data_IF_959442110723
#
_entry.id   IF_959442110723
#
_cell.length_a   1.000
_cell.length_b   1.000
_cell.length_c   1.000
_cell.angle_alpha   90.00
_cell.angle_beta   90.00
_cell.angle_gamma   90.00
#
_symmetry.space_group_name_H-M   'P 1'
#
loop_
_entity.id
_entity.type
_entity.pdbx_description
1 polymer ?
#
# COMPACT_ATOMS: atom_id res chain seq x y z
N UNK A 1 -3.98 30.82 61.52
CA UNK A 1 -2.68 31.46 60.61
C UNK A 1 -2.31 31.52 59.79
N UNK A 2 -3.47 31.46 58.47
CA UNK A 2 -3.06 32.83 57.77
C UNK A 2 -2.00 32.13 55.95
N UNK A 3 -3.00 32.75 54.97
CA UNK A 3 -3.75 33.63 54.34
C UNK A 3 -2.96 33.96 53.52
N UNK A 4 -3.31 33.73 51.88
CA UNK A 4 -3.26 34.48 51.20
C UNK A 4 -3.78 34.23 49.50
N UNK A 5 -4.90 34.59 49.26
CA UNK A 5 -5.74 34.41 47.73
C UNK A 5 -4.97 35.70 46.93
N UNK A 6 -4.31 35.44 45.88
CA UNK A 6 -4.69 36.21 44.96
C UNK A 6 -4.72 35.94 43.52
N UNK A 7 -6.16 36.41 43.25
CA UNK A 7 -6.61 36.30 41.28
C UNK A 7 -6.18 37.21 40.71
N UNK A 8 -6.00 37.18 39.99
CA UNK A 8 -5.99 38.36 38.59
C UNK A 8 -6.27 37.76 37.05
N UNK A 9 -7.67 38.24 36.47
CA UNK A 9 -8.11 38.05 35.13
C UNK A 9 -7.48 39.43 34.84
N UNK A 10 -7.27 39.53 33.91
CA UNK A 10 -7.43 40.68 32.20
C UNK A 10 -7.12 39.95 31.35
N UNK A 11 -8.06 39.98 30.44
CA UNK A 11 -8.83 40.88 29.71
C UNK A 11 -8.52 40.95 28.08
N UNK A 12 -9.54 40.62 27.60
CA UNK A 12 -9.69 40.51 25.76
C UNK A 12 -9.42 41.75 25.32
N UNK A 13 -8.92 41.75 24.02
CA UNK A 13 -8.93 43.20 23.35
C UNK A 13 -9.24 42.48 21.80
N UNK A 14 -10.45 42.54 21.39
CA UNK A 14 -11.19 42.86 20.01
C UNK A 14 -10.59 43.93 18.75
N UNK A 15 -10.18 44.12 17.82
CA UNK A 15 -10.29 44.80 17.08
C UNK A 15 -10.56 44.30 15.38
N UNK A 16 -11.71 44.67 15.16
CA UNK A 16 -12.18 44.36 14.00
C UNK A 16 -12.07 46.04 13.28
N UNK A 17 -11.42 46.03 12.42
CA UNK A 17 -11.09 47.14 10.93
C UNK A 17 -12.01 46.15 9.63
N UNK A 18 -12.95 47.07 9.33
CA UNK A 18 -14.06 47.03 7.63
C UNK A 18 -13.12 47.64 6.50
N UNK A 19 -13.81 47.39 5.57
CA UNK A 19 -14.38 48.30 3.70
C UNK A 19 -13.09 48.75 3.49
N UNK A 20 -13.00 48.30 2.11
CA UNK A 20 -13.72 49.13 0.94
C UNK A 20 -13.94 48.69 -0.04
N UNK A 21 -15.21 48.77 -0.54
CA UNK A 21 -15.89 48.38 -1.97
C UNK A 21 -14.99 49.18 -3.39
N UNK A 22 -14.98 48.12 -4.40
CA UNK A 22 -14.53 49.16 -5.53
C UNK A 22 -15.33 48.00 -6.87
N UNK A 23 -17.01 48.47 -6.78
CA UNK A 23 -17.32 48.68 -8.26
C UNK A 23 -17.07 49.12 -9.45
N UNK A 24 -16.72 48.64 -10.73
CA UNK A 24 -17.48 49.01 -12.00
C UNK A 24 -16.99 48.13 -12.52
N UNK A 25 -18.01 47.29 -13.57
CA UNK A 25 -18.88 47.71 -14.17
C UNK A 25 -18.32 47.44 -15.92
N UNK A 26 -19.41 46.64 -16.95
CA UNK A 26 -19.75 47.03 -18.03
C UNK A 26 -19.11 46.87 -19.22
N UNK A 27 -19.26 45.72 -20.17
CA UNK A 27 -19.33 45.91 -21.64
C UNK A 27 -19.83 44.52 -22.25
N UNK A 28 -21.16 44.43 -22.48
CA UNK A 28 -21.72 43.30 -22.98
C UNK A 28 -21.48 43.01 -24.88
N UNK A 29 -21.24 41.85 -24.56
CA UNK A 29 -22.10 41.75 -26.38
C UNK A 29 -21.14 40.88 -27.27
N UNK A 30 -21.91 39.67 -27.64
CA UNK A 30 -22.79 38.69 -28.34
C UNK A 30 -22.28 38.01 -29.43
N UNK A 31 -22.59 36.79 -29.15
CA UNK A 31 -22.99 35.70 -30.05
C UNK A 31 -22.45 35.87 -31.74
N UNK A 32 -21.89 34.86 -32.02
CA UNK A 32 -22.92 33.81 -33.10
C UNK A 32 -21.87 32.30 -33.60
N UNK A 33 -22.52 31.26 -33.80
CA UNK A 33 -22.46 30.53 -34.73
C UNK A 33 -22.89 30.37 -35.77
N UNK A 34 -23.50 29.83 -36.79
CA UNK A 34 -22.42 28.82 -37.09
C UNK A 34 -22.29 28.09 -38.89
N UNK A 35 -21.97 27.62 -39.34
CA UNK A 35 -22.02 26.79 -40.49
C UNK A 35 -20.57 26.25 -41.03
N UNK A 36 -20.37 25.41 -41.64
CA UNK A 36 -20.99 24.11 -42.28
C UNK A 36 -19.55 23.50 -43.00
N UNK A 37 -19.56 22.15 -43.19
CA UNK A 37 -18.54 21.59 -44.46
C UNK A 37 -19.45 21.67 -45.55
N UNK A 38 -18.45 21.25 -46.90
CA UNK A 38 -18.80 20.24 -47.62
C UNK A 38 -17.69 19.48 -47.57
N UNK A 39 -17.85 17.74 -47.85
CA UNK A 39 -18.19 17.27 -48.80
C UNK A 39 -17.17 16.60 -49.83
N UNK A 40 -16.72 15.52 -49.82
CA UNK A 40 -16.44 14.78 -51.06
C UNK A 40 -15.47 15.25 -52.30
N UNK A 41 -14.80 14.06 -52.86
CA UNK A 41 -15.85 12.79 -53.46
C UNK A 41 -13.93 12.20 -54.05
N UNK A 42 -14.06 10.93 -53.57
CA UNK A 42 -13.64 9.68 -54.41
C UNK A 42 -12.80 9.88 -55.74
N UNK A 43 -11.94 8.65 -55.72
CA UNK A 43 -11.86 7.58 -57.02
C UNK A 43 -10.36 7.17 -57.30
N UNK A 44 -10.40 5.93 -56.69
CA UNK A 44 -9.44 4.69 -56.98
C UNK A 44 -9.42 4.42 -58.48
N UNK A 45 -8.52 3.98 -59.54
CA UNK A 45 -8.17 2.46 -59.07
C UNK A 45 -6.79 1.88 -59.63
N UNK A 46 -6.11 0.82 -58.96
CA UNK A 46 -5.23 -0.05 -59.89
C UNK A 46 -4.49 0.32 -60.87
N UNK A 47 -3.69 -0.69 -60.71
CA UNK A 47 -2.89 -1.97 -61.66
C UNK A 47 -1.53 -2.29 -61.20
N UNK A 48 -1.96 -3.66 -60.76
CA UNK A 48 -0.48 -4.93 -60.75
C UNK A 48 0.39 -4.45 -61.40
N UNK A 49 1.74 -4.61 -61.13
CA UNK A 49 2.53 -5.25 -62.47
C UNK A 49 3.52 -6.47 -61.26
N UNK A 50 4.03 -7.15 -61.85
CA UNK A 50 5.01 -8.45 -61.06
C UNK A 50 6.10 -8.42 -60.77
N UNK A 51 6.78 -9.22 -59.80
CA UNK A 51 7.60 -9.94 -59.79
C UNK A 51 8.84 -9.88 -60.61
N UNK A 52 10.20 -10.10 -60.56
CA UNK A 52 10.95 -11.13 -60.41
C UNK A 52 11.98 -11.31 -59.56
N UNK A 53 11.80 -12.69 -59.02
CA UNK A 53 12.33 -13.93 -58.13
C UNK A 53 13.87 -13.93 -57.98
N UNK A 54 14.88 -14.10 -56.86
CA UNK A 54 15.65 -14.96 -56.43
C UNK A 54 17.31 -13.98 -56.24
N UNK A 55 17.31 -14.01 -54.52
CA UNK A 55 18.98 -14.38 -54.21
C UNK A 55 18.53 -14.76 -53.17
N UNK A 56 18.83 -15.87 -52.78
CA UNK A 56 19.27 -15.96 -51.25
C UNK A 56 20.41 -16.02 -50.73
N UNK A 57 20.50 -14.80 -49.91
CA UNK A 57 21.78 -15.02 -49.35
C UNK A 57 21.58 -15.23 -47.88
N UNK A 58 22.33 -16.43 -47.72
CA UNK A 58 22.41 -17.87 -46.51
C UNK A 58 23.11 -16.62 -45.42
N UNK A 59 22.19 -16.35 -44.32
CA UNK A 59 22.76 -15.44 -43.32
C UNK A 59 22.89 -16.42 -42.02
N UNK A 60 24.77 -16.30 -41.98
CA UNK A 60 25.34 -17.07 -40.75
C UNK A 60 24.43 -16.90 -39.24
N UNK A 61 24.67 -18.15 -38.93
CA UNK A 61 24.24 -17.99 -37.72
C UNK A 61 24.44 -16.99 -36.60
N UNK A 62 24.19 -15.84 -36.17
CA UNK A 62 24.50 -14.91 -35.35
C UNK A 62 24.49 -16.21 -34.05
N UNK A 63 26.23 -16.13 -33.42
CA UNK A 63 26.52 -17.01 -32.04
C UNK A 63 25.67 -15.70 -30.95
N UNK A 64 24.98 -17.27 -30.87
CA UNK A 64 24.25 -16.48 -29.34
C UNK A 64 25.45 -15.74 -28.34
N UNK A 65 25.34 -14.44 -27.86
CA UNK A 65 25.97 -13.90 -26.91
C UNK A 65 26.16 -14.98 -25.75
N UNK A 66 27.57 -15.40 -25.39
CA UNK A 66 27.47 -15.88 -24.57
C UNK A 66 27.08 -15.10 -23.03
N UNK A 67 26.83 -15.43 -21.82
CA UNK A 67 26.30 -15.12 -20.49
C UNK A 67 27.26 -14.23 -20.47
N UNK A 68 27.29 -12.95 -19.72
CA UNK A 68 28.63 -12.17 -19.52
C UNK A 68 28.93 -12.75 -17.91
N UNK A 69 30.04 -13.13 -18.10
CA UNK A 69 30.60 -14.04 -16.68
C UNK A 69 30.68 -12.47 -15.68
N UNK A 70 29.63 -12.92 -14.89
CA UNK A 70 29.83 -11.68 -13.79
C UNK A 70 31.08 -11.34 -13.02
N UNK A 71 31.50 -10.11 -13.14
CA UNK A 71 32.93 -9.47 -12.22
C UNK A 71 32.51 -10.39 -11.23
N UNK A 72 33.47 -10.59 -10.49
CA UNK A 72 33.17 -11.54 -9.20
C UNK A 72 33.17 -10.42 -7.75
N UNK A 73 32.32 -8.87 -7.98
CA UNK A 73 32.42 -7.99 -7.70
C UNK A 73 30.82 -8.16 -6.56
N UNK A 74 30.77 -8.21 -5.09
CA UNK A 74 28.64 -8.52 -5.33
C UNK A 74 28.25 -7.00 -5.48
N UNK A 75 26.95 -7.30 -5.86
CA UNK A 75 25.90 -5.73 -6.04
C UNK A 75 25.41 -5.26 -5.04
N UNK A 76 25.70 -4.15 -4.58
CA UNK A 76 25.52 -3.37 -3.25
C UNK A 76 24.19 -3.07 -3.39
N UNK A 77 23.80 -3.40 -2.32
CA UNK A 77 21.86 -3.07 -2.11
C UNK A 77 21.20 -2.48 -0.75
N UNK A 78 20.99 -1.49 -0.85
CA UNK A 78 20.51 -0.20 0.69
C UNK A 78 18.76 -1.26 0.56
N UNK A 79 18.51 -1.61 1.82
CA UNK A 79 17.05 -2.16 1.96
C UNK A 79 16.57 -0.99 3.23
N UNK A 80 15.19 -0.51 2.74
CA UNK A 80 15.27 0.53 3.81
C UNK A 80 13.61 -0.70 4.00
N UNK A 81 13.25 -0.42 5.17
CA UNK A 81 12.46 -1.51 5.59
C UNK A 81 11.34 -0.63 6.53
N UNK A 82 10.25 -1.01 6.88
CA UNK A 82 9.83 -1.07 8.36
C UNK A 82 10.26 -1.93 9.58
N UNK A 83 9.94 -1.61 10.44
CA UNK A 83 10.58 -2.57 11.77
C UNK A 83 10.23 -4.03 11.70
N UNK A 84 11.00 -5.02 11.50
CA UNK A 84 10.42 -6.72 11.21
C UNK A 84 9.71 -6.98 12.45
N UNK A 85 9.57 -6.25 13.69
CA UNK A 85 8.95 -6.74 15.24
C UNK A 85 7.27 -5.53 14.64
N UNK A 86 7.10 -4.81 14.18
CA UNK A 86 5.53 -4.25 13.92
C UNK A 86 4.55 -5.03 13.48
N UNK A 87 4.72 -6.28 12.49
CA UNK A 87 3.47 -7.05 12.44
C UNK A 87 3.89 -8.36 12.19
N UNK A 88 3.17 -9.32 11.93
CA UNK A 88 3.28 -10.53 11.16
C UNK A 88 3.77 -10.70 10.14
N UNK A 89 3.12 -9.89 8.82
CA UNK A 89 3.63 -9.36 7.64
C UNK A 89 4.90 -9.28 7.71
N UNK A 90 5.60 -7.94 8.20
CA UNK A 90 6.68 -7.34 8.04
C UNK A 90 7.96 -8.75 8.89
N UNK A 91 7.44 -9.21 9.57
CA UNK A 91 8.84 -10.00 10.36
C UNK A 91 8.72 -11.10 8.99
N UNK A 92 7.49 -11.52 8.23
CA UNK A 92 7.17 -12.43 6.94
C UNK A 92 8.41 -11.85 6.12
N UNK A 93 8.04 -10.46 5.42
CA UNK A 93 8.83 -9.81 5.00
C UNK A 93 10.12 -9.34 4.74
N UNK A 94 10.85 -9.31 5.81
CA UNK A 94 12.21 -9.16 6.17
C UNK A 94 13.27 -10.35 6.18
N UNK A 95 12.04 -11.73 6.57
CA UNK A 95 12.77 -12.88 6.17
C UNK A 95 13.36 -13.20 4.81
N UNK A 96 12.14 -13.23 3.93
CA UNK A 96 12.00 -13.33 2.71
C UNK A 96 13.33 -12.27 1.63
N UNK A 97 13.35 -10.93 2.33
CA UNK A 97 14.39 -10.41 1.68
C UNK A 97 15.83 -10.49 2.21
N UNK A 98 16.16 -10.94 3.58
CA UNK A 98 17.16 -11.68 3.97
C UNK A 98 17.67 -12.75 3.26
N UNK A 99 16.82 -13.58 2.89
CA UNK A 99 17.09 -15.13 2.29
C UNK A 99 17.29 -14.72 1.06
N UNK A 100 16.92 -13.77 0.42
CA UNK A 100 17.66 -13.87 -1.31
C UNK A 100 18.29 -12.87 -1.02
N UNK A 101 18.57 -11.78 -0.70
CA UNK A 101 19.32 -10.74 -0.20
C UNK A 101 20.86 -11.33 0.46
N UNK A 102 21.95 -12.31 0.09
CA UNK A 102 22.83 -12.75 0.57
C UNK A 102 24.00 -13.08 -0.73
N UNK A 103 25.29 -13.01 -0.27
CA UNK A 103 26.62 -13.02 -0.80
C UNK A 103 26.80 -14.33 -1.74
N UNK A 104 25.79 -14.92 -1.12
CA UNK A 104 26.20 -16.63 -2.21
C UNK A 104 24.98 -16.21 -2.78
N UNK A 105 23.94 -15.18 -3.34
CA UNK A 105 23.37 -15.02 -4.48
C UNK A 105 23.95 -13.95 -5.38
N UNK A 106 25.22 -13.25 -4.56
CA UNK A 106 25.56 -12.25 -5.65
C UNK A 106 25.49 -10.82 -4.91
N UNK A 107 24.44 -10.72 -3.53
CA UNK A 107 24.65 -9.33 -2.81
C UNK A 107 25.76 -9.11 -1.73
N UNK A 108 25.92 -7.80 -1.92
CA UNK A 108 26.08 -7.17 -0.58
C UNK A 108 25.36 -6.09 0.27
N UNK A 109 24.43 -6.69 0.93
CA UNK A 109 23.07 -6.35 1.61
C UNK A 109 23.06 -5.15 2.81
N UNK A 110 22.68 -3.96 3.06
CA UNK A 110 22.74 -3.36 4.46
C UNK A 110 21.34 -2.84 4.59
N UNK A 111 20.79 -3.19 5.70
CA UNK A 111 19.35 -3.01 6.09
C UNK A 111 19.04 -1.51 7.17
N UNK A 112 17.83 -0.88 6.55
CA UNK A 112 18.06 0.02 7.79
C UNK A 112 16.48 -0.14 7.92
N UNK A 113 15.91 -0.22 9.30
CA UNK A 113 14.13 0.21 9.62
C UNK A 113 14.17 1.39 10.15
N UNK A 114 13.09 2.00 10.32
CA UNK A 114 12.02 2.60 10.86
C UNK A 114 10.79 2.43 10.22
N UNK A 115 9.89 3.10 11.27
CA UNK A 115 8.39 3.52 11.52
C UNK A 115 8.80 4.77 11.06
N UNK A 116 9.71 5.62 10.84
CA UNK A 116 9.29 7.19 10.86
C UNK A 116 9.82 7.82 9.46
N UNK A 117 8.86 8.24 8.63
CA UNK A 117 9.78 8.65 7.48
C UNK A 117 10.83 9.49 7.06
N UNK A 118 11.04 10.15 7.96
CA UNK A 118 12.07 11.22 8.21
C UNK A 118 13.60 10.09 8.30
N UNK A 119 13.38 9.00 9.06
CA UNK A 119 14.48 8.44 9.60
C UNK A 119 14.80 7.68 8.69
N UNK A 120 13.53 7.16 7.75
CA UNK A 120 13.58 6.35 6.34
C UNK A 120 14.65 7.20 5.26
N UNK A 121 14.23 8.36 5.01
CA UNK A 121 14.48 9.16 3.82
C UNK A 121 15.98 9.26 4.57
N UNK A 122 16.20 9.99 5.67
CA UNK A 122 17.81 9.78 6.06
C UNK A 122 18.65 8.37 6.01
N UNK A 123 17.97 7.52 6.14
CA UNK A 123 18.49 6.32 5.66
C UNK A 123 19.16 5.87 4.36
N UNK A 124 18.05 6.84 3.43
CA UNK A 124 18.24 6.51 1.69
C UNK A 124 19.65 7.12 1.51
N UNK A 125 19.61 8.66 2.07
CA UNK A 125 20.56 9.82 2.15
C UNK A 125 22.27 8.80 2.65
N UNK A 126 21.82 8.12 3.69
CA UNK A 126 23.07 7.27 3.88
C UNK A 126 23.70 6.26 2.97
N UNK A 127 22.85 5.61 2.21
CA UNK A 127 23.21 4.56 1.55
C UNK A 127 23.31 4.96 0.12
N UNK A 128 22.81 6.59 -0.31
CA UNK A 128 23.16 7.31 -1.43
C UNK A 128 25.27 7.66 -1.25
N UNK A 129 25.52 7.86 -0.47
CA UNK A 129 26.50 8.62 0.51
C UNK A 129 27.57 7.07 0.37
N UNK A 130 27.07 6.26 0.57
CA UNK A 130 28.15 4.61 0.71
C UNK A 130 27.78 4.10 -0.51
N UNK A 131 27.41 4.86 -1.86
CA UNK A 131 27.48 4.67 -2.86
C UNK A 131 26.84 2.82 -2.94
N UNK A 132 25.65 2.42 -2.73
CA UNK A 132 25.27 1.69 -3.30
C UNK A 132 24.48 1.47 -5.16
N UNK A 133 24.69 0.22 -5.35
CA UNK A 133 24.31 0.06 -6.67
C UNK A 133 22.35 0.03 -6.95
N UNK A 134 21.59 -0.26 -6.07
CA UNK A 134 20.01 -0.45 -5.65
C UNK A 134 19.77 -0.06 -4.12
N UNK A 135 19.01 0.58 -4.36
CA UNK A 135 18.37 1.18 -3.08
C UNK A 135 17.13 1.17 -3.70
N UNK A 136 16.29 -0.74 -2.42
CA UNK A 136 15.02 -1.04 -2.22
C UNK A 136 14.16 -0.27 -1.00
N UNK A 137 13.05 0.09 -1.25
CA UNK A 137 12.11 1.02 -0.57
C UNK A 137 11.07 0.69 -0.37
N UNK A 138 10.53 -0.03 1.32
CA UNK A 138 8.89 0.00 1.38
C UNK A 138 9.20 0.98 2.27
N UNK A 139 7.89 1.96 2.47
CA UNK A 139 8.02 3.26 2.74
C UNK A 139 6.87 3.43 4.03
N UNK A 140 7.32 4.05 5.10
CA UNK A 140 6.64 4.84 6.49
C UNK A 140 5.31 5.21 5.60
N UNK A 141 5.59 6.09 4.72
CA UNK A 141 4.36 7.16 4.55
C UNK A 141 4.86 7.65 2.93
N UNK A 142 3.63 7.75 2.34
CA UNK A 142 3.75 7.45 0.78
C UNK A 142 4.35 9.30 0.31
N UNK A 143 4.75 10.16 1.03
CA UNK A 143 4.76 11.67 0.88
C UNK A 143 6.69 11.75 0.98
N UNK A 144 7.08 13.06 0.33
CA UNK A 144 8.35 13.51 0.61
C UNK A 144 9.63 12.71 0.60
N UNK A 145 9.22 11.95 -1.16
CA UNK A 145 10.49 10.81 -1.35
C UNK A 145 11.53 12.12 -2.84
N UNK A 146 10.79 12.78 -3.47
CA UNK A 146 11.00 13.30 -4.34
C UNK A 146 12.45 13.37 -4.42
N UNK A 147 12.74 14.58 -3.51
CA UNK A 147 13.95 15.05 -2.92
C UNK A 147 14.92 13.85 -3.30
N UNK A 148 15.02 12.26 -2.36
CA UNK A 148 16.47 11.67 -2.02
C UNK A 148 16.40 10.75 -3.56
N UNK A 149 15.20 10.37 -3.92
CA UNK A 149 15.01 9.71 -5.30
C UNK A 149 15.72 10.32 -6.22
N UNK A 150 15.62 11.79 -6.41
CA UNK A 150 16.81 13.02 -7.49
C UNK A 150 17.70 12.71 -7.30
N UNK A 151 18.27 13.11 -5.92
CA UNK A 151 19.67 12.52 -5.62
C UNK A 151 20.38 10.74 -5.94
N UNK A 152 19.91 10.21 -5.43
CA UNK A 152 19.30 8.92 -5.98
C UNK A 152 20.06 8.55 -7.28
N UNK A 153 19.11 8.96 -8.54
CA UNK A 153 18.99 9.11 -9.57
C UNK A 153 20.17 9.82 -10.15
N UNK A 154 20.72 11.09 -9.54
CA UNK A 154 21.91 11.93 -9.97
C UNK A 154 22.84 10.90 -9.68
N UNK A 155 23.35 10.28 -8.79
CA UNK A 155 24.05 9.25 -8.41
C UNK A 155 24.69 8.39 -8.67
N UNK A 156 23.01 7.56 -9.93
CA UNK A 156 23.52 6.61 -10.80
C UNK A 156 22.46 5.47 -9.78
N UNK A 157 22.22 5.31 -9.07
CA UNK A 157 21.96 4.42 -8.02
C UNK A 157 20.34 4.13 -8.22
N UNK A 158 20.07 2.31 -9.02
CA UNK A 158 18.95 1.93 -9.56
C UNK A 158 17.82 2.30 -8.10
N UNK A 159 16.60 2.82 -7.98
CA UNK A 159 15.59 2.79 -7.37
C UNK A 159 14.38 1.62 -7.22
N UNK A 160 14.34 0.90 -6.52
CA UNK A 160 13.13 -0.29 -6.51
C UNK A 160 12.10 -0.11 -5.71
N UNK A 161 11.06 0.26 -5.78
CA UNK A 161 9.82 -0.15 -4.36
C UNK A 161 9.28 -1.16 -4.61
N UNK A 162 9.22 -1.29 -3.27
CA UNK A 162 8.50 -2.69 -2.47
C UNK A 162 7.13 -2.98 -1.62
N UNK A 163 6.26 -3.11 -1.39
CA UNK A 163 5.35 -3.60 -0.30
C UNK A 163 4.38 -2.39 -0.38
N UNK A 164 5.24 -0.95 -0.52
CA UNK A 164 4.16 0.08 -0.91
C UNK A 164 4.15 0.96 -1.75
N UNK A 165 3.46 1.54 -2.41
CA UNK A 165 3.62 2.41 -3.12
C UNK A 165 3.99 3.86 -2.63
N UNK A 166 5.06 4.78 -2.99
CA UNK A 166 4.94 6.48 -2.72
C UNK A 166 4.45 7.44 -3.57
N UNK A 167 4.28 8.86 -3.09
CA UNK A 167 3.65 9.61 -4.52
C UNK A 167 5.08 10.14 -4.69
N UNK A 168 5.95 10.05 -5.89
CA UNK A 168 6.84 10.42 -6.33
C UNK A 168 6.64 10.06 -7.77
N UNK A 169 6.95 10.67 -8.76
CA UNK A 169 7.60 10.82 -10.14
C UNK A 169 7.67 9.27 -10.64
N UNK A 170 7.56 8.61 -11.43
CA UNK A 170 7.74 7.36 -11.99
C UNK A 170 9.22 6.95 -12.70
N UNK A 171 9.24 8.58 -12.98
CA UNK A 171 10.95 7.88 -13.34
C UNK A 171 11.82 8.38 -12.72
N UNK A 172 11.36 8.60 -11.34
CA UNK A 172 12.63 8.52 -9.88
C UNK A 172 12.66 7.37 -9.20
N UNK A 173 12.19 6.42 -10.31
CA UNK A 173 12.56 4.45 -9.98
C UNK A 173 12.63 3.38 -11.02
N UNK A 174 12.81 2.69 -10.91
CA UNK A 174 12.83 1.56 -12.14
C UNK A 174 11.98 0.87 -11.96
N UNK A 175 11.50 0.42 -10.90
CA UNK A 175 10.21 -0.90 -10.78
C UNK A 175 9.54 -0.51 -9.19
N UNK A 176 8.09 -1.10 -9.09
CA UNK A 176 7.56 -0.88 -8.32
C UNK A 176 7.00 -2.63 -8.30
N UNK A 177 7.08 -3.01 -6.71
CA UNK A 177 5.78 -4.45 -6.75
C UNK A 177 5.58 -4.80 -5.49
N UNK A 178 3.99 -4.30 -5.46
CA UNK A 178 3.35 -4.09 -4.89
C UNK A 178 1.94 -4.51 -4.53
N UNK A 179 1.59 -4.70 -3.32
CA UNK A 179 0.10 -4.93 -2.80
C UNK A 179 -1.22 -3.73 -3.57
N UNK A 180 -2.50 -4.21 -3.88
CA UNK A 180 -3.59 -2.77 -4.71
C UNK A 180 -3.61 -2.88 -3.09
N UNK A 181 -3.65 -1.95 -2.31
CA UNK A 181 -4.21 -1.63 -0.91
C UNK A 181 -5.96 -1.31 -0.97
N UNK A 182 -6.16 -0.55 -2.53
CA UNK A 182 -7.14 0.33 -2.59
C UNK A 182 -8.15 -1.42 -2.53
N UNK A 183 -7.91 -2.33 -3.30
CA UNK A 183 -8.56 -3.46 -4.21
C UNK A 183 -8.67 -4.12 -2.43
N UNK A 184 -7.70 -4.71 -1.83
CA UNK A 184 -7.85 -5.21 -0.64
C UNK A 184 -8.99 -4.77 0.35
N UNK A 185 -9.00 -3.21 -0.05
CA UNK A 185 -10.27 -2.36 1.31
C UNK A 185 -11.24 -2.68 0.29
N UNK A 186 -11.71 -2.80 -1.01
CA UNK A 186 -12.55 -2.87 -1.73
C UNK A 186 -13.43 -4.18 -1.85
N UNK A 187 -12.43 -5.12 -1.90
CA UNK A 187 -12.79 -6.68 -1.77
C UNK A 187 -13.19 -7.05 -0.42
N UNK A 188 -12.86 -6.68 0.72
CA UNK A 188 -12.94 -6.61 1.97
C UNK A 188 -14.65 -5.87 2.20
N UNK A 189 -14.71 -4.75 1.72
CA UNK A 189 -16.04 -3.71 1.93
C UNK A 189 -17.25 -4.28 0.89
N UNK A 190 -17.02 -5.55 0.16
CA UNK A 190 -17.79 -5.87 -0.44
C UNK A 190 -18.02 -6.99 -0.16
N UNK A 191 -17.54 -7.95 0.41
CA UNK A 191 -17.96 -9.27 1.32
C UNK A 191 -18.14 -8.71 2.51
N UNK A 192 -18.21 -7.45 2.96
CA UNK A 192 -19.12 -7.27 4.32
C UNK A 192 -20.31 -6.60 4.20
N UNK A 193 -21.18 -6.30 2.48
CA UNK A 193 -21.92 -5.88 2.50
C UNK A 193 -22.66 -7.11 2.04
N UNK A 194 -22.34 -8.13 1.62
CA UNK A 194 -22.59 -9.77 1.04
C UNK A 194 -23.55 -10.47 2.71
N UNK A 195 -22.67 -9.95 4.04
CA UNK A 195 -23.30 -10.44 4.80
C UNK A 195 -24.61 -10.02 5.24
N UNK A 196 -25.29 -8.96 5.13
CA UNK A 196 -26.54 -8.74 5.25
C UNK A 196 -27.07 -8.33 6.39
N UNK A 197 -26.43 -8.20 6.95
CA UNK A 197 -26.44 -7.25 8.20
C UNK A 197 -27.77 -6.67 8.80
N UNK A 198 -28.46 -6.51 9.29
CA UNK A 198 -29.47 -5.44 9.63
C UNK A 198 -28.93 -4.43 10.72
N UNK A 199 -27.99 -3.88 10.98
CA UNK A 199 -26.88 -2.75 11.15
C UNK A 199 -25.36 -2.85 11.12
N UNK A 200 -24.96 -2.21 10.71
CA UNK A 200 -23.22 -2.09 10.62
C UNK A 200 -22.57 -0.66 12.05
N UNK A 201 -22.61 -1.33 13.09
CA UNK A 201 -21.95 -0.59 13.47
C UNK A 201 -20.67 -0.79 14.00
N UNK A 202 -19.69 0.00 13.43
CA UNK A 202 -18.04 -0.54 13.37
C UNK A 202 -17.51 -0.01 14.17
N UNK A 203 -16.29 -0.65 14.47
CA UNK A 203 -15.34 -0.52 14.89
C UNK A 203 -13.96 -0.57 13.93
N UNK A 204 -13.64 0.35 13.74
CA UNK A 204 -12.53 0.81 12.76
C UNK A 204 -11.21 0.72 13.54
N UNK A 205 -9.95 -0.08 13.23
CA UNK A 205 -9.20 -0.27 13.81
C UNK A 205 -7.98 0.34 12.59
N UNK A 206 -7.35 1.10 12.86
CA UNK A 206 -6.39 1.97 11.65
C UNK A 206 -4.96 1.40 11.98
N UNK A 207 -4.51 1.32 10.76
CA UNK A 207 -3.09 0.97 10.79
C UNK A 207 -1.87 2.06 11.11
N UNK A 208 -0.94 2.12 10.73
CA UNK A 208 0.05 3.50 10.43
C UNK A 208 -0.14 4.47 9.51
N UNK A 209 -0.89 5.88 10.26
CA UNK A 209 -1.52 7.26 9.44
C UNK A 209 -0.87 7.41 8.62
N UNK A 210 -1.01 7.49 7.23
CA UNK A 210 -0.36 7.95 5.80
C UNK A 210 0.62 7.00 5.18
N UNK A 211 0.57 5.70 5.54
CA UNK A 211 0.84 4.60 5.00
C UNK A 211 -0.14 3.97 3.74
N UNK A 212 0.35 3.74 2.45
CA UNK A 212 0.02 2.86 1.48
C UNK A 212 -1.40 2.17 1.74
N UNK A 213 -0.89 0.89 2.78
CA UNK A 213 -2.50 0.13 3.35
C UNK A 213 -3.46 1.05 4.22
N UNK A 214 -3.18 1.49 4.99
CA UNK A 214 -3.69 2.06 6.01
C UNK A 214 -4.91 3.31 4.84
N UNK A 215 -4.33 4.19 3.71
CA UNK A 215 -5.03 4.61 2.85
C UNK A 215 -5.91 4.05 2.06
N UNK A 216 -5.23 2.79 1.41
CA UNK A 216 -6.00 2.28 0.71
C UNK A 216 -7.05 1.09 1.51
N UNK A 217 -7.46 0.66 2.77
CA UNK A 217 -8.00 -0.01 3.44
C UNK A 217 -8.47 0.80 4.22
N UNK A 218 -8.52 1.89 4.76
CA UNK A 218 -9.57 2.83 5.26
C UNK A 218 -10.50 3.57 4.18
N UNK A 219 -9.87 4.01 3.17
CA UNK A 219 -10.80 4.75 1.62
C UNK A 219 -11.90 3.80 1.42
N UNK A 220 -11.19 2.83 1.26
CA UNK A 220 -12.60 1.80 1.20
C UNK A 220 -13.63 1.92 1.76
N UNK A 221 -13.45 1.85 3.27
CA UNK A 221 -14.55 1.35 4.03
C UNK A 221 -15.03 3.02 4.37
N UNK A 222 -14.39 4.18 4.61
CA UNK A 222 -14.87 5.15 4.51
C UNK A 222 -15.87 5.37 3.47
N UNK A 223 -15.86 5.12 2.15
CA UNK A 223 -16.76 5.46 1.17
C UNK A 223 -18.01 4.51 1.14
N UNK A 224 -17.87 3.06 1.69
CA UNK A 224 -18.70 2.44 1.94
C UNK A 224 -19.69 2.99 3.32
N UNK A 225 -19.25 3.42 4.28
CA UNK A 225 -19.96 4.29 5.35
C UNK A 225 -21.12 5.29 4.86
N UNK A 226 -20.22 5.95 4.63
CA UNK A 226 -20.78 7.44 3.38
C UNK A 226 -22.15 7.00 2.78
N UNK A 227 -21.91 6.24 1.76
CA UNK A 227 -22.73 5.29 0.83
C UNK A 227 -23.74 4.69 1.14
N UNK A 228 -23.09 3.51 1.97
CA UNK A 228 -24.32 2.76 2.76
C UNK A 228 -25.26 3.18 4.21
N UNK A 229 -24.87 4.13 4.86
CA UNK A 229 -25.78 4.93 6.05
C UNK A 229 -24.69 3.73 7.11
N UNK A 230 -23.65 2.90 7.25
CA UNK A 230 -23.10 2.49 8.24
C UNK A 230 -22.58 3.72 8.70
N UNK A 231 -22.28 3.39 10.07
CA UNK A 231 -22.03 3.89 11.16
C UNK A 231 -20.35 3.39 11.95
N UNK A 232 -19.88 4.39 12.20
CA UNK A 232 -18.44 4.07 12.78
C UNK A 232 -18.60 4.22 14.13
N UNK A 233 -18.89 3.34 15.13
CA UNK A 233 -18.26 3.79 16.65
C UNK A 233 -17.13 4.27 17.06
N UNK A 234 -15.78 3.72 16.70
CA UNK A 234 -14.94 4.22 16.77
C UNK A 234 -14.27 4.54 15.32
N UNK A 235 -13.56 5.14 14.73
CA UNK A 235 -12.60 5.23 13.80
C UNK A 235 -11.28 5.79 14.66
N UNK A 236 -10.22 4.74 15.05
CA UNK A 236 -8.54 5.04 15.23
C UNK A 236 -7.35 4.42 15.11
N UNK A 237 -6.35 4.98 15.12
CA UNK A 237 -5.12 4.23 14.99
C UNK A 237 -4.99 3.29 15.81
N UNK A 238 -4.60 1.89 15.84
CA UNK A 238 -3.68 1.24 16.40
C UNK A 238 -2.49 0.82 16.20
N UNK A 239 -1.84 1.57 14.96
CA UNK A 239 -0.55 1.39 14.84
C UNK A 239 -0.19 0.26 13.94
N UNK A 240 -0.59 -1.00 13.79
CA UNK A 240 -0.41 -2.03 13.27
C UNK A 240 -0.08 -3.19 14.95
N UNK A 241 -0.60 -2.38 16.03
CA UNK A 241 -0.69 -3.11 17.36
C UNK A 241 -1.63 -3.66 18.06
N UNK A 242 -1.61 -4.43 18.78
CA UNK A 242 -2.62 -5.83 18.80
C UNK A 242 -2.93 -5.24 20.79
N UNK A 243 -1.88 -4.65 21.29
CA UNK A 243 -1.96 -3.80 22.41
C UNK A 243 -2.89 -2.78 22.51
N UNK A 244 -2.40 -2.16 21.37
CA UNK A 244 -3.63 -0.88 20.99
C UNK A 244 -4.78 -0.71 20.71
N UNK A 245 -5.13 -2.08 19.91
CA UNK A 245 -5.98 -2.54 19.02
C UNK A 245 -7.18 -3.12 20.54
N UNK A 246 -6.58 -3.37 21.15
CA UNK A 246 -7.08 -4.10 22.26
C UNK A 246 -7.89 -3.07 23.43
N UNK A 247 -6.96 -1.73 23.55
CA UNK A 247 -7.03 -1.07 24.67
C UNK A 247 -8.55 -0.05 24.28
N UNK A 248 -8.29 0.14 22.19
CA UNK A 248 -9.49 1.17 22.16
C UNK A 248 -11.00 0.01 22.21
N UNK A 249 -10.95 -1.47 22.04
CA UNK A 249 -11.84 -1.81 21.94
C UNK A 249 -12.60 -2.24 23.08
N UNK A 250 -11.45 -1.97 24.29
CA UNK A 250 -11.76 -2.16 25.60
C UNK A 250 -12.37 -1.10 25.77
N UNK A 251 -11.71 0.19 25.52
CA UNK A 251 -12.89 1.14 25.41
C UNK A 251 -14.72 1.34 25.12
N UNK A 252 -14.33 1.11 24.35
CA UNK A 252 -15.85 0.85 23.19
C UNK A 252 -16.73 0.33 24.38
N UNK A 253 -15.97 -0.98 24.85
CA UNK A 253 -16.96 -1.95 25.43
C UNK A 253 -17.49 -1.33 26.86
N UNK A 254 -16.06 -0.74 27.75
CA UNK A 254 -16.59 0.17 28.78
C UNK A 254 -17.52 1.24 28.53
N UNK A 255 -17.60 1.69 27.57
CA UNK A 255 -18.68 3.12 27.42
C UNK A 255 -20.33 2.51 26.91
N UNK A 256 -20.55 1.12 26.97
CA UNK A 256 -21.55 0.71 26.47
C UNK A 256 -22.30 0.89 25.24
N UNK A 257 -21.01 1.64 23.96
CA UNK A 257 -21.87 1.38 23.00
C UNK A 257 -21.95 0.53 22.12
N UNK A 258 -22.89 0.16 21.07
CA UNK A 258 -23.26 -1.47 20.57
C UNK A 258 -22.53 -1.13 18.95
N UNK A 259 -21.79 -2.17 18.82
CA UNK A 259 -21.48 -2.41 17.89
C UNK A 259 -21.31 -3.93 17.75
N UNK A 260 -21.07 -4.12 16.04
CA UNK A 260 -21.18 -5.46 15.69
C UNK A 260 -20.37 -6.04 14.95
N UNK A 261 -18.99 -5.07 14.10
CA UNK A 261 -18.40 -4.81 13.10
C UNK A 261 -17.17 -4.85 13.86
N UNK A 262 -15.71 -5.45 13.81
CA UNK A 262 -14.34 -5.02 13.60
C UNK A 262 -13.93 -5.11 12.52
N UNK A 263 -13.65 -3.73 11.97
CA UNK A 263 -12.84 -3.95 10.55
C UNK A 263 -11.71 -3.27 11.22
N UNK A 264 -10.38 -4.60 10.83
CA UNK A 264 -8.91 -4.35 11.51
C UNK A 264 -8.00 -4.29 10.42
N UNK A 265 -7.05 -3.32 10.13
CA UNK A 265 -6.68 -3.41 9.19
C UNK A 265 -5.47 -4.20 9.06
N UNK A 266 -5.22 -4.85 10.23
CA UNK A 266 -4.61 -5.88 10.04
C UNK A 266 -5.01 -7.08 10.89
N UNK A 267 -3.99 -8.25 10.65
CA UNK A 267 -4.32 -9.06 11.56
C UNK A 267 -4.27 -9.31 13.42
N UNK A 268 -2.86 -8.65 13.80
CA UNK A 268 -2.17 -8.37 14.83
C UNK A 268 -3.21 -7.45 15.65
N UNK A 269 -3.88 -6.46 14.90
CA UNK A 269 -4.91 -5.35 15.20
C UNK A 269 -6.22 -6.00 15.28
N UNK A 270 -6.33 -7.04 14.28
CA UNK A 270 -7.92 -7.91 14.86
C UNK A 270 -7.66 -8.95 16.12
N UNK A 271 -6.03 -9.62 16.29
CA UNK A 271 -6.12 -10.04 17.41
C UNK A 271 -5.98 -9.70 18.95
N UNK A 272 -5.38 -8.27 18.68
CA UNK A 272 -6.29 -7.34 19.73
C UNK A 272 -7.52 -7.21 20.20
N UNK A 273 -8.21 -6.98 19.10
CA UNK A 273 -9.53 -6.49 19.15
C UNK A 273 -10.57 -8.03 20.11
N UNK A 274 -9.78 -9.12 19.27
CA UNK A 274 -10.51 -10.20 19.69
C UNK A 274 -10.56 -10.69 21.31
N UNK A 275 -8.65 -10.39 21.93
CA UNK A 275 -8.36 -10.36 22.91
C UNK A 275 -8.98 -10.02 24.33
N UNK A 276 -9.99 -8.61 23.61
CA UNK A 276 -10.94 -7.43 24.51
C UNK A 276 -12.37 -7.98 24.54
N UNK A 277 -12.45 -8.80 23.20
CA UNK A 277 -14.36 -9.12 23.30
C UNK A 277 -14.21 -10.59 24.17
N UNK A 278 -13.31 -11.44 24.11
CA UNK A 278 -13.12 -12.71 24.82
C UNK A 278 -13.31 -12.54 26.22
N UNK A 279 -11.95 -11.19 26.69
CA UNK A 279 -12.46 -10.93 28.05
C UNK A 279 -13.73 -10.30 28.28
N UNK A 280 -14.12 -9.63 27.81
CA UNK A 280 -15.57 -9.23 28.11
C UNK A 280 -16.84 -10.50 27.97
N UNK A 281 -16.67 -11.68 27.36
CA UNK A 281 -17.33 -12.33 27.19
C UNK A 281 -18.31 -12.01 26.22
N UNK A 282 -17.64 -11.29 24.70
CA UNK A 282 -19.09 -11.08 23.82
C UNK A 282 -18.63 -11.94 22.51
N UNK A 283 -19.52 -12.18 22.34
CA UNK A 283 -19.32 -13.77 21.16
C UNK A 283 -19.13 -12.86 19.83
N UNK A 284 -17.98 -13.79 19.25
CA UNK A 284 -17.94 -13.20 17.87
C UNK A 284 -17.27 -14.56 16.86
N UNK A 285 -17.02 -14.16 15.62
CA UNK A 285 -16.77 -15.12 14.28
C UNK A 285 -18.58 -15.36 13.63
N UNK A 286 -18.31 -16.40 12.85
CA UNK A 286 -19.47 -16.91 12.28
C UNK A 286 -20.79 -17.56 12.85
N UNK A 287 -21.73 -16.35 12.68
CA UNK A 287 -22.97 -16.78 13.10
C UNK A 287 -22.96 -16.23 14.33
N UNK A 288 -22.30 -15.22 14.92
CA UNK A 288 -22.26 -14.72 16.21
C UNK A 288 -22.22 -13.26 16.28
N UNK A 289 -21.98 -12.93 17.61
CA UNK A 289 -22.85 -11.17 18.05
C UNK A 289 -21.89 -10.28 16.78
N UNK A 290 -20.27 -10.25 16.78
CA UNK A 290 -19.66 -9.58 16.24
C UNK A 290 -19.05 -10.41 14.90
N UNK A 291 -18.73 -10.07 13.93
CA UNK A 291 -17.89 -9.55 13.03
C UNK A 291 -16.39 -9.58 12.84
N UNK A 292 -15.75 -10.23 12.60
CA UNK A 292 -14.38 -9.64 12.89
C UNK A 292 -13.62 -9.62 11.53
N UNK A 293 -12.87 -9.06 11.19
CA UNK A 293 -11.91 -8.46 10.00
C UNK A 293 -10.70 -8.64 10.10
N UNK A 294 -9.51 -9.05 9.37
CA UNK A 294 -8.34 -8.99 9.08
C UNK A 294 -7.91 -9.28 8.32
N UNK A 295 -6.49 -8.67 7.90
CA UNK A 295 -5.48 -8.71 6.55
C UNK A 295 -4.04 -9.20 6.75
N UNK A 296 -3.49 -9.27 6.44
CA UNK A 296 -2.08 -9.86 5.55
C UNK A 296 -2.23 -11.88 5.70
N UNK A 297 -3.00 -12.33 6.22
CA UNK A 297 -3.03 -13.34 6.14
C UNK A 297 -1.77 -14.42 7.22
N UNK A 298 -1.80 -13.69 7.71
CA UNK A 298 -1.19 -14.67 9.17
C UNK A 298 -1.65 -16.07 9.54
N UNK A 299 -0.93 -17.02 9.42
CA UNK A 299 -1.38 -18.37 8.86
C UNK A 299 -2.07 -18.32 10.74
N UNK A 300 -1.99 -18.20 11.95
CA UNK A 300 -2.37 -18.19 12.60
C UNK A 300 -4.01 -17.53 12.79
N UNK A 301 -4.25 -16.43 11.77
CA UNK A 301 -5.67 -15.51 11.51
C UNK A 301 -6.07 -16.43 10.35
N UNK A 302 -5.22 -16.97 9.79
CA UNK A 302 -6.28 -18.23 8.57
C UNK A 302 -6.49 -19.76 9.50
N UNK A 303 -5.63 -19.69 10.46
CA UNK A 303 -6.42 -20.92 11.59
C UNK A 303 -7.58 -20.12 12.34
N UNK A 304 -7.62 -19.41 12.31
CA UNK A 304 -8.60 -19.15 13.59
C UNK A 304 -10.21 -18.40 12.16
N UNK A 305 -10.11 -18.33 10.78
CA UNK A 305 -10.75 -18.26 9.85
C UNK A 305 -11.45 -19.60 10.01
N UNK A 306 -10.45 -20.99 10.14
CA UNK A 306 -10.88 -21.95 9.68
C UNK A 306 -11.79 -22.42 10.70
N UNK A 307 -11.40 -22.19 11.89
CA UNK A 307 -12.54 -22.36 13.06
C UNK A 307 -13.41 -22.21 13.05
N UNK A 308 -13.71 -20.65 12.09
CA UNK A 308 -15.09 -19.76 12.22
C UNK A 308 -14.70 -19.18 13.17
N UNK A 309 -13.73 -18.67 14.33
CA UNK A 309 -13.70 -17.49 15.47
C UNK A 309 -13.54 -16.12 14.40
N UNK A 310 -13.14 -16.35 13.21
CA UNK A 310 -13.07 -15.17 12.73
C UNK A 310 -13.95 -14.95 11.25
N UNK A 311 -14.16 -14.08 10.51
CA UNK A 311 -15.58 -14.15 9.55
C UNK A 311 -14.54 -14.10 7.92
N UNK A 312 -13.23 -12.89 7.70
CA UNK A 312 -12.53 -12.45 7.08
C UNK A 312 -11.54 -12.26 6.94
N UNK A 313 -10.67 -12.58 6.52
CA UNK A 313 -9.48 -11.88 6.09
C UNK A 313 -8.42 -11.51 4.75
N UNK A 314 -8.00 -10.77 4.40
CA UNK A 314 -7.43 -9.91 3.29
C UNK A 314 -5.92 -10.49 3.02
N UNK A 315 -6.04 -10.67 1.92
CA UNK A 315 -4.54 -11.32 1.62
C UNK A 315 -3.58 -10.19 1.29
N UNK A 316 -2.50 -10.06 2.18
CA UNK A 316 -1.13 -9.14 1.53
C UNK A 316 0.12 -9.92 1.36
N UNK A 317 0.59 -10.10 0.58
CA UNK A 317 1.36 -10.64 -0.04
C UNK A 317 3.26 -10.19 0.75
N UNK A 318 3.68 -10.85 1.26
CA UNK A 318 4.79 -9.91 1.82
C UNK A 318 6.12 -10.74 0.94
N UNK A 319 6.09 -11.51 -0.31
CA UNK A 319 6.96 -12.47 -0.62
C UNK A 319 7.73 -11.85 -1.73
N UNK A 320 7.92 -10.54 -1.67
CA UNK A 320 8.96 -9.75 -2.99
C UNK A 320 9.99 -9.65 -3.53
N UNK A 321 10.86 -10.78 -2.90
CA UNK A 321 12.32 -10.38 -2.90
C UNK A 321 12.58 -11.12 -4.37
N UNK A 322 11.95 -12.33 -4.66
CA UNK A 322 11.92 -13.15 -6.44
C UNK A 322 12.12 -12.38 -7.48
N UNK A 323 10.67 -10.99 -7.05
CA UNK A 323 10.33 -10.17 -8.26
C UNK A 323 11.57 -8.86 -8.49
N UNK A 324 11.96 -8.51 -7.17
CA UNK A 324 13.20 -7.52 -7.12
C UNK A 324 14.24 -8.30 -7.70
N UNK A 325 14.67 -9.56 -7.28
CA UNK A 325 16.04 -10.41 -7.59
C UNK A 325 15.67 -10.15 -9.21
N UNK A 326 14.23 -10.90 -9.98
CA UNK A 326 14.32 -10.50 -11.06
C UNK A 326 14.44 -9.50 -11.80
N UNK A 327 14.26 -8.49 -11.64
CA UNK A 327 14.25 -6.86 -11.55
C UNK A 327 15.99 -6.31 -12.22
N UNK A 328 16.56 -6.65 -11.15
CA UNK A 328 17.81 -6.61 -10.96
C UNK A 328 18.61 -7.09 -11.74
N UNK A 329 18.25 -8.46 -11.68
CA UNK A 329 19.17 -9.34 -12.68
C UNK A 329 18.60 -9.09 -14.42
N UNK A 330 17.69 -8.53 -14.67
CA UNK A 330 17.53 -7.73 -16.26
C UNK A 330 17.97 -6.53 -16.05
N UNK A 331 18.22 -5.77 -15.30
CA UNK A 331 18.76 -4.46 -15.32
C UNK A 331 20.36 -4.73 -15.28
N UNK A 332 21.29 -5.60 -14.38
CA UNK A 332 22.43 -5.72 -14.85
C UNK A 332 22.62 -6.59 -15.93
N UNK A 333 21.65 -7.41 -17.00
CA UNK A 333 21.81 -7.80 -18.30
C UNK A 333 21.60 -6.94 -19.15
N UNK A 334 22.04 -5.32 -18.82
CA UNK A 334 20.91 -4.29 -20.14
C UNK A 334 20.47 -4.25 -20.56
N UNK A 335 18.68 -5.01 -19.46
CA UNK A 335 17.29 -4.73 -20.05
C UNK A 335 16.81 -3.93 -19.66
N UNK A 336 15.39 -3.93 -19.43
CA UNK A 336 14.42 -2.73 -18.58
C UNK A 336 13.47 -3.84 -17.78
N UNK A 337 12.91 -3.49 -16.66
CA UNK A 337 11.41 -4.08 -16.52
C UNK A 337 10.69 -4.36 -17.12
N UNK A 338 10.25 -5.23 -17.46
CA UNK A 338 8.82 -5.88 -18.65
C UNK A 338 7.22 -5.03 -17.82
N UNK A 339 7.33 -4.27 -16.86
CA UNK A 339 6.38 -3.83 -16.39
C UNK A 339 6.91 -2.26 -15.31
N UNK A 340 6.70 -1.37 -15.20
CA UNK A 340 6.75 -0.59 -14.42
C UNK A 340 6.27 -0.93 -13.09
N UNK A 341 4.69 -1.17 -12.78
CA UNK A 341 4.40 -1.91 -11.50
C UNK A 341 3.64 -3.23 -12.03
N UNK A 342 4.33 -3.89 -10.97
CA UNK A 342 3.89 -5.13 -10.84
C UNK A 342 2.87 -5.38 -9.41
N UNK A 343 2.05 -5.90 -9.83
CA UNK A 343 0.90 -5.64 -8.75
C UNK A 343 0.71 -7.46 -8.71
N UNK A 344 0.76 -7.66 -7.16
CA UNK A 344 0.08 -8.83 -6.24
C UNK A 344 -0.52 -9.34 -6.61
N UNK A 345 -1.16 -10.69 -6.94
CA UNK A 345 -2.30 -11.29 -6.95
C UNK A 345 -2.79 -11.87 -5.78
N UNK A 346 -4.01 -11.46 -5.23
CA UNK A 346 -3.88 -11.28 -3.79
C UNK A 346 -5.44 -11.69 -3.73
N UNK A 347 -6.12 -12.33 -2.39
CA UNK A 347 -7.45 -11.93 -2.53
C UNK A 347 -7.72 -12.23 -1.20
N UNK A 348 -9.04 -12.37 -1.00
CA UNK A 348 -10.32 -12.73 0.42
C UNK A 348 -10.21 -13.65 0.48
N UNK A 349 -10.31 -13.97 1.53
CA UNK A 349 -10.58 -15.37 2.60
C UNK A 349 -12.40 -15.08 3.47
N UNK A 350 -12.76 -16.47 3.23
CA UNK A 350 -14.06 -16.39 3.98
C UNK A 350 -14.04 -17.33 4.62
N UNK A 351 -14.69 -17.00 5.86
CA UNK A 351 -14.68 -18.39 6.78
C UNK A 351 -15.33 -19.62 6.77
N UNK A 352 -16.30 -19.08 6.12
CA UNK A 352 -17.34 -20.54 5.34
C UNK A 352 -16.74 -21.10 3.97
N UNK A 353 -15.70 -20.43 3.48
CA UNK A 353 -15.44 -21.09 2.11
C UNK A 353 -13.97 -21.19 2.69
N UNK A 354 -12.95 -21.34 3.49
CA UNK A 354 -11.83 -21.49 3.68
C UNK A 354 -11.47 -23.28 3.82
N UNK A 355 -10.42 -23.54 3.45
CA UNK A 355 -9.68 -24.45 3.27
C UNK A 355 -8.38 -24.82 3.80
N UNK A 356 -7.70 -26.02 4.92
CA UNK A 356 -6.78 -26.62 5.09
C UNK A 356 -5.72 -25.85 3.80
N UNK A 357 -6.08 -26.14 2.41
CA UNK A 357 -4.87 -26.04 1.61
C UNK A 357 -5.03 -24.44 1.27
N UNK A 358 -6.00 -23.77 1.62
CA UNK A 358 -5.53 -22.26 1.52
C UNK A 358 -4.94 -22.13 2.77
N UNK A 359 -4.48 -22.16 3.57
CA UNK A 359 -3.70 -21.74 5.20
C UNK A 359 -2.74 -22.50 5.04
N UNK A 360 -2.53 -23.89 4.17
CA UNK A 360 -0.88 -24.30 4.01
C UNK A 360 -0.16 -23.47 2.78
N UNK A 361 -1.09 -23.12 1.82
CA UNK A 361 -0.74 -22.28 0.90
C UNK A 361 -0.30 -20.60 0.98
N UNK A 362 -1.04 -19.89 1.40
CA UNK A 362 -1.27 -18.62 2.05
C UNK A 362 -0.82 -17.93 2.95
N UNK A 363 -0.63 -19.18 4.24
CA UNK A 363 -0.52 -18.49 5.46
C UNK A 363 0.83 -17.72 5.69
N UNK A 364 1.37 -16.75 6.13
CA UNK A 364 3.13 -16.43 6.15
C UNK A 364 3.29 -16.52 7.53
#
# INVERSE_FOLDING_TARGET
MGGFIMKKKVLAAIMAATMVLGLAACGSKEAAAPAEAPKEEAAAPAQEEEAPAEAEEEAAPEEAAAPAESSGELIKVGIINNDPNESGYRTANDKDLKAMFTEENGYEASFAYSNKNDEQISSAQKFIQDGVDYLLISAADTAGWDSVLTDAQNEGIRVILFDRVIDADESLYEASIVSDMAKEGETAVEWLKGQGLSEYNIIHLQGVMGSAAQKGRSGALDAAVESEGWKFVTQQTAEWNAVKAQQIVQSVIDSGESFNVIYAENDDMAKGAVAALDKANISHGVGKDVVIMGFDCNKWALEELLKQNWNYDGQCNPFQSSYIDEIIKTIQGGGSPAQKTIIMDEKGFDATEITQEDVDNFGI
#
